data_IF_627625825272
#
_entry.id   IF_627625825272
#
_cell.length_a   1.000
_cell.length_b   1.000
_cell.length_c   1.000
_cell.angle_alpha   90.00
_cell.angle_beta   90.00
_cell.angle_gamma   90.00
#
_symmetry.space_group_name_H-M   'P 1'
#
loop_
_entity.id
_entity.type
_entity.pdbx_description
1 polymer ?
#
# COMPACT_ATOMS: atom_id res chain seq x y z
N UNK A 1 45.04 -34.88 33.66
CA UNK A 1 44.11 -35.15 33.08
C UNK A 1 44.27 -33.39 32.25
N UNK A 2 43.93 -33.22 30.81
CA UNK A 2 44.58 -32.19 30.19
C UNK A 2 43.27 -31.10 29.65
N UNK A 3 43.92 -29.60 30.13
CA UNK A 3 43.15 -28.49 29.50
C UNK A 3 42.80 -28.72 28.16
N UNK A 4 42.16 -28.18 27.43
CA UNK A 4 41.50 -27.58 26.44
C UNK A 4 40.21 -27.24 25.90
N UNK A 5 39.88 -25.88 26.42
CA UNK A 5 39.66 -25.05 24.66
C UNK A 5 38.35 -25.61 23.95
N UNK A 6 37.63 -24.65 24.69
CA UNK A 6 35.98 -24.44 23.27
C UNK A 6 36.21 -23.28 22.31
N UNK A 7 36.37 -23.81 20.94
CA UNK A 7 36.41 -22.71 19.96
C UNK A 7 35.17 -21.61 20.30
N UNK A 8 34.66 -20.60 20.51
CA UNK A 8 33.86 -19.78 20.58
C UNK A 8 34.08 -19.35 19.02
N UNK A 9 32.71 -20.39 18.19
CA UNK A 9 32.33 -20.00 17.02
C UNK A 9 31.97 -18.84 16.49
N UNK A 10 32.54 -17.75 16.08
CA UNK A 10 32.10 -16.27 15.58
C UNK A 10 31.46 -16.64 14.43
N UNK A 11 29.97 -16.61 14.89
CA UNK A 11 28.92 -16.34 13.68
C UNK A 11 29.35 -15.22 12.87
N UNK A 12 29.56 -15.70 11.87
CA UNK A 12 29.74 -14.26 10.77
C UNK A 12 28.27 -13.29 10.95
N UNK A 13 28.98 -12.43 11.23
CA UNK A 13 28.33 -10.84 11.25
C UNK A 13 27.11 -10.94 10.27
N UNK A 14 26.37 -11.16 9.85
CA UNK A 14 25.58 -10.75 8.37
C UNK A 14 25.05 -9.65 8.61
N UNK A 15 26.26 -8.52 8.26
CA UNK A 15 25.69 -7.13 8.48
C UNK A 15 25.75 -7.06 6.67
N UNK A 16 24.63 -7.24 6.42
CA UNK A 16 23.87 -6.69 5.25
C UNK A 16 23.30 -5.46 6.29
N UNK A 17 23.36 -4.66 5.58
CA UNK A 17 22.97 -3.21 7.11
C UNK A 17 21.62 -3.41 6.36
N UNK A 18 20.82 -3.68 7.20
CA UNK A 18 19.48 -3.25 7.34
C UNK A 18 19.30 -1.20 7.41
N UNK A 19 19.20 -1.32 6.14
CA UNK A 19 18.90 0.37 5.78
C UNK A 19 17.14 0.52 6.76
N UNK A 20 17.61 1.07 7.62
CA UNK A 20 16.66 1.68 8.44
C UNK A 20 15.16 2.40 7.84
N UNK A 21 14.23 1.27 7.46
CA UNK A 21 13.15 1.69 7.27
C UNK A 21 12.97 2.97 7.91
N UNK A 22 12.33 4.06 6.91
CA UNK A 22 11.78 5.65 7.98
C UNK A 22 10.38 5.90 7.01
N UNK A 23 9.41 5.71 8.12
CA UNK A 23 7.94 6.43 7.95
C UNK A 23 8.53 7.61 7.54
N UNK A 24 8.29 7.86 5.68
CA UNK A 24 7.87 9.28 5.04
C UNK A 24 6.38 9.36 4.92
N UNK A 25 6.02 10.94 5.18
CA UNK A 25 5.16 11.08 4.54
C UNK A 25 5.14 12.11 3.08
N UNK A 26 4.77 11.35 2.22
CA UNK A 26 4.50 11.84 0.83
C UNK A 26 3.40 12.77 0.45
N UNK A 27 3.52 14.01 -0.02
CA UNK A 27 2.29 14.96 -0.02
C UNK A 27 2.61 15.47 -1.74
N UNK A 28 1.36 15.12 -2.57
CA UNK A 28 1.08 15.29 -3.87
C UNK A 28 0.52 17.14 -4.27
N UNK A 29 0.79 17.71 -5.09
CA UNK A 29 0.49 19.24 -5.42
C UNK A 29 -0.88 18.76 -5.48
N UNK A 30 -1.39 17.50 -6.05
CA UNK A 30 -2.77 17.72 -6.30
C UNK A 30 -3.69 15.88 -6.57
N UNK A 31 -4.62 15.86 -6.87
CA UNK A 31 -5.16 14.16 -6.54
C UNK A 31 -4.57 13.41 -7.47
N UNK A 32 -4.42 14.27 -9.05
CA UNK A 32 -4.11 13.32 -10.09
C UNK A 32 -2.35 13.05 -9.74
N UNK A 33 -2.03 14.10 -9.55
CA UNK A 33 -0.64 13.64 -9.19
C UNK A 33 -0.41 12.72 -8.06
N UNK A 34 -1.09 12.67 -6.89
CA UNK A 34 -0.94 11.51 -6.13
C UNK A 34 -1.36 9.89 -6.48
N UNK A 35 -2.53 10.13 -7.46
CA UNK A 35 -3.05 8.96 -8.14
C UNK A 35 -2.03 7.81 -9.10
N UNK A 36 -1.08 9.63 -9.72
CA UNK A 36 0.21 8.72 -10.12
C UNK A 36 1.20 8.07 -9.22
N UNK A 37 1.78 8.78 -8.54
CA UNK A 37 2.32 8.41 -7.09
C UNK A 37 2.18 7.14 -6.94
N UNK A 38 0.57 6.59 -6.40
CA UNK A 38 0.25 5.39 -6.15
C UNK A 38 0.12 3.95 -7.35
N UNK A 39 0.27 4.84 -8.28
CA UNK A 39 -0.12 3.90 -9.71
C UNK A 39 1.50 3.41 -9.39
N UNK A 40 2.78 3.91 -9.39
CA UNK A 40 4.05 3.89 -9.44
C UNK A 40 4.22 2.50 -8.16
N UNK A 41 3.96 3.54 -6.89
CA UNK A 41 3.95 2.04 -5.46
C UNK A 41 3.11 1.21 -5.84
N UNK A 42 2.15 0.69 -6.72
CA UNK A 42 1.14 -0.31 -6.71
C UNK A 42 2.12 -1.36 -7.27
N UNK A 43 3.10 -0.82 -8.00
CA UNK A 43 4.22 -1.87 -8.60
C UNK A 43 5.00 -2.10 -7.51
N UNK A 44 5.79 -1.54 -6.47
CA UNK A 44 6.65 -1.69 -5.72
C UNK A 44 6.00 -2.61 -4.50
N UNK A 45 5.00 -2.24 -3.98
CA UNK A 45 4.10 -2.86 -3.42
C UNK A 45 3.71 -4.67 -3.75
N UNK A 46 3.49 -4.27 -4.61
CA UNK A 46 3.41 -6.07 -5.55
C UNK A 46 4.79 -7.17 -5.55
N UNK A 47 5.33 -6.12 -5.95
CA UNK A 47 7.01 -6.80 -6.04
C UNK A 47 7.77 -7.04 -4.72
N UNK A 48 7.13 -6.58 -3.47
CA UNK A 48 7.05 -6.57 -2.40
C UNK A 48 6.23 -7.68 -1.26
N UNK A 49 5.14 -8.25 -2.22
CA UNK A 49 4.44 -8.95 -2.20
C UNK A 49 3.77 -8.53 -0.44
N UNK A 50 3.37 -7.45 -0.77
CA UNK A 50 2.39 -6.69 0.18
C UNK A 50 0.90 -7.03 0.32
N UNK A 51 0.58 -7.51 0.65
CA UNK A 51 -1.13 -7.71 0.82
C UNK A 51 -1.69 -6.06 0.98
N UNK A 52 -2.43 -5.31 0.28
CA UNK A 52 -3.29 -4.10 -0.21
C UNK A 52 -4.51 -4.50 0.41
N UNK A 53 -5.17 -3.70 1.13
CA UNK A 53 -6.47 -3.96 1.84
C UNK A 53 -7.54 -2.16 1.49
N UNK A 54 -8.53 -2.13 1.26
CA UNK A 54 -9.29 -0.65 1.56
C UNK A 54 -10.58 -1.13 1.95
N UNK A 55 -11.23 -0.41 2.53
CA UNK A 55 -12.28 -0.08 3.30
C UNK A 55 -12.68 1.11 2.31
N UNK A 56 -13.65 0.81 1.35
CA UNK A 56 -14.93 1.44 0.31
C UNK A 56 -15.95 2.47 1.39
N UNK A 57 -15.38 3.49 1.51
CA UNK A 57 -16.03 4.26 2.44
C UNK A 57 -15.62 5.49 1.69
N UNK A 58 -16.47 6.34 1.53
CA UNK A 58 -15.96 8.11 1.36
C UNK A 58 -16.51 8.91 1.99
N UNK A 59 -16.39 9.95 2.54
CA UNK A 59 -16.72 10.64 3.25
C UNK A 59 -17.59 11.98 2.62
N UNK A 60 -16.55 12.14 1.55
CA UNK A 60 -17.77 13.51 0.50
C UNK A 60 -17.65 12.50 -0.88
N UNK A 61 -18.58 12.87 -1.38
CA UNK A 61 -18.77 12.40 -3.28
C UNK A 61 -17.26 12.72 -3.94
N UNK A 62 -17.06 11.59 -4.84
CA UNK A 62 -15.86 11.78 -5.78
C UNK A 62 -16.48 12.78 -6.85
N UNK A 63 -15.53 13.77 -7.24
CA UNK A 63 -16.07 14.72 -8.07
C UNK A 63 -15.36 14.73 -9.49
N UNK A 64 -14.26 13.53 -9.38
CA UNK A 64 -13.79 12.92 -10.44
C UNK A 64 -14.20 11.89 -11.15
N UNK A 65 -14.66 11.51 -12.24
CA UNK A 65 -15.52 11.03 -13.11
C UNK A 65 -14.91 9.39 -13.03
N UNK A 66 -13.15 9.45 -13.12
CA UNK A 66 -12.59 8.09 -13.44
C UNK A 66 -12.20 7.49 -11.81
N UNK A 67 -12.26 8.19 -11.22
CA UNK A 67 -12.44 8.15 -9.22
C UNK A 67 -13.71 6.97 -8.93
N UNK A 68 -14.95 7.83 -9.63
CA UNK A 68 -16.11 7.32 -9.01
C UNK A 68 -16.70 6.16 -9.91
N UNK A 69 -15.79 5.79 -11.02
CA UNK A 69 -16.09 4.65 -11.85
C UNK A 69 -15.13 3.57 -11.00
N UNK A 70 -14.19 4.25 -10.57
CA UNK A 70 -13.20 2.91 -10.08
C UNK A 70 -13.76 2.51 -8.96
N UNK A 71 -14.19 3.49 -8.20
CA UNK A 71 -14.82 3.28 -6.59
C UNK A 71 -15.70 2.61 -7.08
N UNK A 72 -17.02 2.71 -7.57
CA UNK A 72 -18.12 1.46 -8.02
C UNK A 72 -17.57 0.36 -8.64
N UNK A 73 -16.67 -0.01 -9.61
CA UNK A 73 -16.00 -0.97 -9.82
C UNK A 73 -15.54 -2.13 -8.80
N UNK A 74 -14.77 -1.27 -7.62
CA UNK A 74 -14.28 -1.92 -6.64
C UNK A 74 -15.69 -2.35 -5.16
N UNK A 75 -16.54 -1.95 -5.50
CA UNK A 75 -18.05 -1.90 -4.66
C UNK A 75 -18.18 -3.35 -5.76
N UNK A 76 -18.52 -3.55 -6.73
CA UNK A 76 -18.83 -4.48 -7.43
C UNK A 76 -18.05 -5.52 -7.45
N UNK A 77 -16.65 -5.47 -7.53
CA UNK A 77 -15.63 -6.59 -7.05
C UNK A 77 -15.95 -7.52 -5.73
N UNK A 78 -15.75 -6.43 -4.73
CA UNK A 78 -16.13 -6.45 -3.68
C UNK A 78 -17.33 -7.21 -3.17
N UNK A 79 -18.56 -7.13 -3.28
CA UNK A 79 -19.87 -7.47 -3.64
C UNK A 79 -20.22 -8.88 -4.27
N UNK A 80 -19.25 -8.65 -4.99
CA UNK A 80 -19.19 -10.55 -5.96
C UNK A 80 -18.50 -11.45 -5.32
N UNK A 81 -17.50 -11.25 -4.84
CA UNK A 81 -16.45 -12.00 -4.15
C UNK A 81 -17.71 -12.51 -2.90
N UNK A 82 -17.75 -11.36 -2.23
CA UNK A 82 -18.98 -12.00 -0.77
C UNK A 82 -19.81 -13.12 -0.77
N UNK A 83 -20.35 -13.19 -2.68
CA UNK A 83 -21.51 -13.67 -2.81
C UNK A 83 -20.92 -14.69 -2.92
N UNK A 84 -20.06 -15.13 -3.74
CA UNK A 84 -19.50 -16.60 -4.26
C UNK A 84 -18.85 -16.98 -3.12
N UNK A 85 -17.97 -16.43 -2.52
CA UNK A 85 -17.13 -17.24 -1.00
C UNK A 85 -18.51 -17.80 -0.26
N UNK A 86 -18.21 -19.19 0.28
CA UNK A 86 -19.02 -19.96 0.93
C UNK A 86 -18.53 -20.14 2.44
N UNK A 87 -17.18 -19.18 2.90
CA UNK A 87 -17.62 -19.05 4.12
C UNK A 87 -17.68 -18.11 4.96
N UNK A 88 -18.29 -16.89 4.14
CA UNK A 88 -19.12 -16.27 4.09
C UNK A 88 -20.70 -16.00 4.55
N UNK A 89 -20.89 -17.62 4.42
CA UNK A 89 -22.28 -17.90 4.59
C UNK A 89 -22.58 -18.51 5.91
N UNK A 90 -21.38 -19.24 6.03
CA UNK A 90 -21.29 -19.41 7.54
C UNK A 90 -21.20 -19.12 8.63
N UNK A 91 -19.95 -18.01 8.93
CA UNK A 91 -19.51 -17.04 10.16
C UNK A 91 -20.29 -15.82 9.78
N UNK A 92 -21.46 -15.74 9.92
CA UNK A 92 -22.21 -14.09 9.45
C UNK A 92 -21.66 -13.27 8.60
N UNK A 93 -21.94 -12.74 7.82
CA UNK A 93 -21.96 -11.87 7.18
C UNK A 93 -21.07 -10.19 7.22
N UNK A 94 -19.89 -10.42 7.08
CA UNK A 94 -18.94 -9.69 7.62
C UNK A 94 -19.29 -8.53 6.34
N UNK A 95 -19.63 -7.13 6.41
CA UNK A 95 -19.39 -5.87 5.70
C UNK A 95 -18.50 -6.59 4.76
N UNK A 96 -19.11 -6.54 3.39
CA UNK A 96 -18.07 -6.91 1.93
C UNK A 96 -17.39 -5.89 1.55
N UNK A 97 -17.40 -4.54 2.49
CA UNK A 97 -17.16 -2.93 1.90
C UNK A 97 -15.79 -2.99 2.72
N UNK A 98 -15.59 -3.33 4.15
CA UNK A 98 -14.56 -3.04 4.87
C UNK A 98 -13.72 -4.65 4.50
N UNK A 99 -11.93 -3.83 4.72
CA UNK A 99 -11.03 -4.76 4.54
C UNK A 99 -11.17 -5.44 3.36
N UNK A 100 -11.34 -4.83 2.44
CA UNK A 100 -11.22 -5.10 0.96
C UNK A 100 -9.78 -5.60 0.04
N UNK A 101 -9.31 -6.73 -0.02
CA UNK A 101 -8.17 -7.22 -0.53
C UNK A 101 -8.46 -7.22 -1.54
N UNK A 102 -7.23 -5.95 -2.11
CA UNK A 102 -6.78 -5.51 -3.86
C UNK A 102 -5.81 -6.81 -4.27
N UNK A 103 -5.98 -7.04 -5.65
CA UNK A 103 -4.60 -7.71 -5.81
C UNK A 103 -4.19 -6.63 -7.55
N UNK A 104 -3.41 -6.62 -6.82
CA UNK A 104 -1.79 -5.55 -7.60
C UNK A 104 -1.84 -6.03 -8.50
N UNK A 105 -1.61 -7.46 -8.88
CA UNK A 105 -1.44 -8.51 -9.61
C UNK A 105 -1.94 -8.67 -11.29
N UNK A 106 -3.62 -8.11 -11.12
CA UNK A 106 -5.08 -7.56 -12.21
C UNK A 106 -4.61 -6.06 -12.28
N UNK A 107 -4.62 -6.17 -13.46
CA UNK A 107 -4.22 -4.52 -14.10
C UNK A 107 -5.29 -3.55 -13.79
N UNK A 108 -5.95 -4.08 -13.67
CA UNK A 108 -7.66 -2.87 -13.54
C UNK A 108 -7.87 -2.90 -12.22
N UNK A 109 -7.91 -4.07 -11.19
CA UNK A 109 -7.67 -3.59 -10.04
C UNK A 109 -6.30 -2.84 -9.52
N UNK A 110 -5.21 -2.71 -10.50
CA UNK A 110 -4.16 -2.30 -9.80
C UNK A 110 -4.61 -0.66 -10.06
N UNK A 111 -5.38 -0.54 -11.08
CA UNK A 111 -5.67 1.07 -11.74
C UNK A 111 -6.35 1.91 -10.54
N UNK A 112 -7.84 0.93 -10.49
CA UNK A 112 -8.43 1.66 -9.28
C UNK A 112 -8.16 1.84 -8.31
N UNK A 113 -7.22 0.59 -7.82
CA UNK A 113 -6.70 1.01 -6.64
C UNK A 113 -5.61 2.33 -6.35
N UNK A 114 -5.09 2.90 -7.43
CA UNK A 114 -4.36 4.06 -8.13
C UNK A 114 -4.87 5.14 -8.24
N UNK A 115 -6.47 5.29 -8.29
CA UNK A 115 -7.61 6.24 -8.36
C UNK A 115 -7.85 6.69 -7.08
N UNK A 116 -8.23 5.35 -6.52
CA UNK A 116 -9.05 5.65 -4.97
C UNK A 116 -8.35 5.34 -3.76
N UNK A 117 -7.12 4.80 -3.42
CA UNK A 117 -6.56 4.57 -2.45
C UNK A 117 -6.57 5.88 -1.24
N UNK A 118 -5.95 6.63 -1.97
CA UNK A 118 -5.89 8.35 -1.41
C UNK A 118 -7.30 8.88 -1.18
N UNK A 119 -8.24 8.39 -1.55
CA UNK A 119 -9.94 9.49 -1.50
C UNK A 119 -10.67 8.53 -0.51
N UNK A 120 -10.66 7.08 -0.22
CA UNK A 120 -11.37 6.76 0.69
C UNK A 120 -10.64 6.69 2.28
N UNK A 121 -11.78 6.15 3.23
CA UNK A 121 -11.40 6.29 4.84
C UNK A 121 -10.27 5.81 5.26
N UNK A 122 -10.02 4.82 4.38
CA UNK A 122 -8.54 3.94 4.71
C UNK A 122 -8.02 3.23 3.31
N UNK A 123 -7.00 2.84 3.70
CA UNK A 123 -6.07 2.26 2.33
C UNK A 123 -4.55 1.80 3.21
N UNK A 124 -4.27 0.33 3.37
CA UNK A 124 -3.19 0.23 3.75
C UNK A 124 -2.27 -1.15 3.09
N UNK A 125 -1.38 -1.32 2.90
CA UNK A 125 -0.28 -2.03 2.51
C UNK A 125 -0.03 -3.03 4.03
N UNK A 126 0.10 -4.26 3.12
CA UNK A 126 1.12 -5.23 4.83
C UNK A 126 2.50 -5.90 3.98
N UNK A 127 3.25 -5.93 4.77
CA UNK A 127 4.60 -7.14 4.48
C UNK A 127 4.62 -7.99 5.53
N UNK A 128 3.72 -8.83 6.13
CA UNK A 128 3.90 -9.44 7.20
C UNK A 128 3.10 -9.15 7.66
N UNK A 129 3.26 -8.92 9.09
CA UNK A 129 3.65 -8.47 9.92
C UNK A 129 3.81 -6.21 10.45
N UNK A 130 4.03 -6.22 9.22
CA UNK A 130 4.55 -4.68 9.33
C UNK A 130 3.87 -4.04 7.93
N UNK A 131 2.94 -2.60 8.57
CA UNK A 131 2.66 -2.27 7.52
C UNK A 131 3.58 -1.12 6.82
N UNK A 132 3.60 -1.05 5.51
CA UNK A 132 4.40 -0.42 4.93
C UNK A 132 3.92 1.23 4.21
N UNK A 133 2.51 0.71 3.86
CA UNK A 133 1.43 1.87 3.31
C UNK A 133 0.41 2.36 4.03
N UNK A 134 0.21 3.57 3.87
CA UNK A 134 -0.94 3.69 4.87
C UNK A 134 -1.77 5.39 3.99
N UNK A 135 -3.19 5.30 3.81
CA UNK A 135 -3.67 6.64 3.81
C UNK A 135 -4.21 7.18 5.27
N UNK A 136 -3.83 8.71 4.96
CA UNK A 136 -4.59 9.99 6.28
C UNK A 136 -5.68 10.34 5.49
N UNK A 137 -6.26 10.87 6.10
CA UNK A 137 -7.38 11.92 5.84
C UNK A 137 -7.32 13.34 5.00
N UNK A 138 -6.33 13.11 4.02
CA UNK A 138 -5.80 13.93 2.73
C UNK A 138 -6.26 13.07 1.39
N UNK A 139 -6.93 13.63 0.66
CA UNK A 139 -6.94 13.04 -0.89
C UNK A 139 -4.92 13.61 -1.78
N UNK A 140 -4.47 14.08 -0.77
CA UNK A 140 -3.63 14.58 -1.57
C UNK A 140 -1.63 14.38 -0.58
N UNK A 141 -2.51 13.81 0.61
CA UNK A 141 -0.82 12.69 1.70
C UNK A 141 -1.41 11.49 1.64
N UNK A 142 -0.46 10.66 1.28
CA UNK A 142 0.06 9.31 2.29
C UNK A 142 1.03 9.27 3.44
N UNK A 143 1.45 7.98 3.73
CA UNK A 143 2.77 7.46 4.55
C UNK A 143 3.00 6.31 3.80
N UNK A 144 4.21 6.21 3.96
CA UNK A 144 4.87 4.58 3.24
C UNK A 144 5.98 4.61 4.28
N UNK A 145 6.50 3.64 4.63
CA UNK A 145 7.15 2.73 5.73
C UNK A 145 7.90 1.51 4.60
N UNK A 146 8.77 2.11 3.78
CA UNK A 146 9.75 1.32 3.02
C UNK A 146 11.17 1.22 2.88
N UNK A 147 12.11 0.74 2.47
CA UNK A 147 13.49 0.59 2.29
C UNK A 147 13.69 2.03 1.38
N UNK A 148 14.41 3.00 1.94
CA UNK A 148 14.46 4.21 1.17
C UNK A 148 15.09 3.75 -0.16
N UNK A 149 15.61 3.22 -0.71
CA UNK A 149 15.93 2.72 -2.17
C UNK A 149 14.72 2.15 -3.13
N UNK A 150 13.67 1.62 -2.26
CA UNK A 150 12.54 1.82 -3.04
C UNK A 150 12.00 3.10 -2.94
N UNK A 151 11.68 3.48 -2.16
CA UNK A 151 11.02 5.18 -2.06
C UNK A 151 11.54 5.54 -3.11
N UNK A 152 12.71 5.84 -3.44
CA UNK A 152 12.80 6.67 -4.24
C UNK A 152 12.95 5.99 -5.13
N UNK A 153 13.16 4.98 -5.76
CA UNK A 153 12.33 4.20 -7.09
C UNK A 153 10.95 4.47 -7.33
N UNK A 154 10.01 4.64 -6.29
CA UNK A 154 9.04 5.28 -6.54
C UNK A 154 8.76 6.87 -6.87
N UNK A 155 9.22 7.60 -5.89
CA UNK A 155 9.43 8.85 -6.33
C UNK A 155 9.74 8.69 -7.93
N UNK A 156 10.85 8.68 -8.78
CA UNK A 156 11.97 8.90 -9.80
C UNK A 156 10.37 8.31 -10.92
N UNK A 157 10.15 7.51 -10.75
CA UNK A 157 9.11 6.82 -11.61
C UNK A 157 8.11 7.71 -11.63
N UNK A 158 7.35 8.26 -10.57
CA UNK A 158 6.09 9.35 -10.91
C UNK A 158 6.21 10.80 -11.04
N UNK A 159 7.31 11.07 -10.54
CA UNK A 159 8.19 12.37 -11.04
C UNK A 159 8.59 12.35 -12.59
N UNK A 160 8.84 11.09 -13.10
CA UNK A 160 9.28 10.69 -14.40
C UNK A 160 8.04 10.57 -15.13
N UNK A 161 6.75 10.60 -14.77
CA UNK A 161 5.50 10.51 -15.56
C UNK A 161 5.03 11.99 -15.00
N UNK A 162 5.44 12.91 -14.70
CA UNK A 162 5.15 14.27 -14.36
C UNK A 162 4.50 14.39 -13.04
N UNK A 163 4.33 14.01 -12.11
CA UNK A 163 3.70 14.30 -10.66
C UNK A 163 4.75 14.54 -10.47
N UNK A 164 3.70 16.03 -9.20
CA UNK A 164 4.71 16.66 -8.36
C UNK A 164 4.57 16.53 -6.82
N UNK A 165 5.68 15.90 -6.39
CA UNK A 165 5.48 15.27 -4.88
C UNK A 165 6.86 16.04 -3.83
N UNK A 166 6.48 16.27 -2.82
CA UNK A 166 6.78 16.27 -1.61
C UNK A 166 7.32 15.21 -0.92
N UNK A 167 8.49 15.24 -0.18
CA UNK A 167 9.09 14.60 1.24
C UNK A 167 9.04 14.82 2.39
N UNK A 168 8.07 14.54 3.27
CA UNK A 168 8.57 15.22 4.65
C UNK A 168 8.87 13.98 5.49
N UNK A 169 9.98 14.20 6.02
CA UNK A 169 9.97 13.06 7.56
C UNK A 169 8.81 13.07 8.22
N UNK A 170 8.60 11.74 9.07
CA UNK A 170 7.90 11.46 9.76
C UNK A 170 8.83 12.40 11.26
N UNK A 171 7.66 13.26 12.22
CA UNK A 171 7.57 13.67 12.88
C UNK A 171 8.60 13.37 14.40
#
# INVERSE_FOLDING_TARGET
MFAGFFPIGKKPANSRGKEAAIMLYIEAANSRDMETFISALSRELQLFKADVYVDLYIDEPLSDEGADESFRAMIRIATQKEKTDRRSRILGRRDPLMGVKVDLGQSDQAVHFSRIAHRIINAEGWCGDHQVFGTVESSVRVWVDMPTEVIKRVLLAATAAGAIIRVNPSE
#
